data_IF_745171410372
#
_entry.id   IF_745171410372
#
_cell.length_a   1.000
_cell.length_b   1.000
_cell.length_c   1.000
_cell.angle_alpha   90.00
_cell.angle_beta   90.00
_cell.angle_gamma   90.00
#
_symmetry.space_group_name_H-M   'P 1'
#
loop_
_entity.id
_entity.type
_entity.pdbx_description
1 polymer ?
#
# COMPACT_ATOMS: atom_id res chain seq x y z
N UNK A 1 21.53 -9.16 -17.95
CA UNK A 1 22.57 -8.20 -17.31
C UNK A 1 22.29 -8.51 -15.49
N UNK A 2 23.64 -8.68 -14.78
CA UNK A 2 23.38 -8.48 -13.62
C UNK A 2 23.01 -7.09 -13.19
N UNK A 3 22.29 -6.55 -12.13
CA UNK A 3 21.86 -5.47 -11.34
C UNK A 3 23.04 -5.00 -10.93
N UNK A 4 23.29 -3.71 -10.91
CA UNK A 4 24.79 -3.08 -9.77
C UNK A 4 24.25 -2.05 -9.23
N UNK A 5 23.57 -1.95 -7.83
CA UNK A 5 23.18 -0.84 -7.10
C UNK A 5 24.42 0.23 -7.20
N UNK A 6 24.28 1.78 -7.16
CA UNK A 6 25.13 2.33 -7.07
C UNK A 6 25.06 2.68 -5.70
N UNK A 7 25.95 3.28 -4.93
CA UNK A 7 25.93 4.02 -4.02
C UNK A 7 24.58 5.16 -3.54
N UNK A 8 23.87 4.63 -2.43
CA UNK A 8 22.84 5.23 -1.78
C UNK A 8 23.07 7.63 -1.69
N UNK A 9 22.23 8.08 -2.25
CA UNK A 9 22.35 9.60 -2.27
C UNK A 9 21.22 10.31 -2.00
N UNK A 10 21.07 11.16 -1.35
CA UNK A 10 20.16 11.87 -0.76
C UNK A 10 19.49 12.59 -2.11
N UNK A 11 17.94 12.64 -2.13
CA UNK A 11 17.43 13.09 -3.23
C UNK A 11 17.75 14.82 -3.58
N UNK A 12 18.17 15.60 -4.31
CA UNK A 12 18.57 16.88 -4.11
C UNK A 12 17.08 17.12 -4.53
N UNK A 13 16.94 18.98 -3.91
CA UNK A 13 16.14 19.55 -3.70
C UNK A 13 14.41 19.39 -3.23
N UNK A 14 14.52 17.73 -2.54
CA UNK A 14 13.39 17.60 -1.29
C UNK A 14 13.97 18.18 0.29
N UNK A 15 12.59 18.72 0.75
CA UNK A 15 12.44 19.18 1.92
C UNK A 15 12.80 18.23 2.75
N UNK A 16 13.49 17.98 4.32
CA UNK A 16 13.89 16.89 5.03
C UNK A 16 12.02 16.88 5.84
N UNK A 17 11.29 17.44 5.57
CA UNK A 17 10.36 17.27 6.15
C UNK A 17 9.22 15.84 5.57
N UNK A 18 9.49 15.66 4.07
CA UNK A 18 9.15 14.89 2.92
C UNK A 18 9.69 13.62 3.50
N UNK A 19 8.72 12.34 3.22
CA UNK A 19 9.61 11.06 3.53
C UNK A 19 8.58 9.64 2.60
N UNK A 20 9.07 8.83 1.71
CA UNK A 20 8.60 7.63 1.34
C UNK A 20 7.47 7.34 2.63
N UNK A 21 6.23 7.12 2.16
CA UNK A 21 5.36 5.92 3.43
C UNK A 21 4.38 5.27 2.39
N UNK A 22 3.35 4.43 3.76
CA UNK A 22 2.76 3.16 2.99
C UNK A 22 1.73 4.09 1.82
N UNK A 23 1.28 5.07 1.68
CA UNK A 23 0.37 5.20 0.59
C UNK A 23 1.81 6.33 -0.86
N UNK A 24 3.05 6.43 -0.61
CA UNK A 24 3.74 7.05 -1.70
C UNK A 24 3.91 5.94 -3.03
N UNK A 25 3.92 6.49 -3.75
CA UNK A 25 3.31 5.80 -5.25
C UNK A 25 4.09 6.48 -6.55
N UNK A 26 4.73 6.46 -7.47
CA UNK A 26 4.52 7.24 -9.27
C UNK A 26 2.77 7.34 -9.38
N UNK A 27 2.93 8.33 -9.98
CA UNK A 27 1.70 8.62 -10.83
C UNK A 27 1.79 7.66 -12.27
N UNK A 28 1.10 7.75 -12.85
CA UNK A 28 1.33 6.87 -14.45
C UNK A 28 1.62 7.91 -15.55
N UNK A 29 2.16 9.48 -15.04
CA UNK A 29 3.41 9.67 -15.96
C UNK A 29 4.16 9.75 -15.53
N UNK A 30 4.78 9.09 -14.75
CA UNK A 30 6.32 9.03 -14.23
C UNK A 30 6.80 10.01 -13.43
N UNK A 31 6.36 11.26 -13.49
CA UNK A 31 6.67 12.44 -13.42
C UNK A 31 6.00 13.05 -11.79
N UNK A 32 4.82 12.55 -11.61
CA UNK A 32 4.20 13.15 -10.54
C UNK A 32 4.44 12.20 -9.61
N UNK A 33 4.49 12.44 -8.22
CA UNK A 33 4.50 11.22 -6.85
C UNK A 33 3.59 11.97 -5.67
N UNK A 34 3.15 10.76 -4.94
CA UNK A 34 2.68 10.97 -3.75
C UNK A 34 3.76 10.55 -2.79
N UNK A 35 4.26 11.75 -2.03
CA UNK A 35 4.76 11.39 -0.62
C UNK A 35 4.18 11.85 0.25
N UNK A 36 5.03 11.59 1.66
CA UNK A 36 4.41 12.01 2.92
C UNK A 36 4.86 12.97 3.38
N UNK A 37 4.49 13.46 4.28
CA UNK A 37 4.63 15.29 4.94
C UNK A 37 4.22 15.21 6.11
N UNK A 38 4.14 14.59 7.64
CA UNK A 38 4.22 14.13 8.43
C UNK A 38 2.20 13.45 8.52
N UNK A 39 1.25 13.71 8.92
CA UNK A 39 0.02 13.38 8.77
C UNK A 39 -0.45 13.33 7.69
N UNK A 40 0.34 14.31 6.29
CA UNK A 40 -0.72 14.47 5.21
C UNK A 40 0.19 14.19 4.10
N UNK A 41 -0.73 13.65 3.16
CA UNK A 41 -0.32 12.85 1.72
C UNK A 41 -0.06 14.58 0.86
N UNK A 42 1.35 14.19 -0.18
CA UNK A 42 1.97 15.42 -0.73
C UNK A 42 2.21 14.91 -2.33
N UNK A 43 1.36 15.64 -3.43
CA UNK A 43 1.48 15.10 -4.21
C UNK A 43 2.67 16.19 -4.69
N UNK A 44 3.37 15.67 -5.55
CA UNK A 44 4.44 16.99 -6.45
C UNK A 44 5.11 16.37 -7.54
N UNK A 45 5.39 17.21 -8.35
CA UNK A 45 6.16 16.86 -9.36
C UNK A 45 7.94 16.25 -8.80
N UNK A 46 8.49 15.62 -9.75
CA UNK A 46 9.75 15.18 -10.18
C UNK A 46 10.82 15.94 -9.95
N UNK A 47 10.40 17.53 -10.86
CA UNK A 47 10.89 18.18 -10.52
C UNK A 47 11.32 19.38 -9.98
N UNK A 48 10.58 19.03 -8.50
CA UNK A 48 10.63 19.95 -7.69
C UNK A 48 9.41 20.63 -6.98
N UNK A 49 9.21 21.00 -8.17
CA UNK A 49 7.76 22.12 -8.37
C UNK A 49 6.74 21.61 -9.39
N UNK A 50 5.36 21.96 -9.54
CA UNK A 50 4.54 22.45 -8.25
C UNK A 50 4.16 21.45 -7.09
N UNK A 51 3.99 21.47 -5.96
CA UNK A 51 3.48 20.90 -4.69
C UNK A 51 1.99 21.24 -4.50
N UNK A 52 1.07 19.92 -4.26
CA UNK A 52 0.05 19.86 -4.05
C UNK A 52 -0.27 19.21 -2.47
N UNK A 53 -0.77 20.19 -1.69
CA UNK A 53 -1.21 19.44 -0.40
C UNK A 53 -2.97 19.18 -0.47
N UNK A 54 -3.07 17.91 -0.67
CA UNK A 54 -4.59 17.85 -0.40
C UNK A 54 -5.68 17.67 1.25
N UNK A 55 -5.41 18.98 1.69
CA UNK A 55 -5.76 18.82 2.99
C UNK A 55 -7.48 17.91 3.18
N UNK A 56 -6.79 17.35 4.34
CA UNK A 56 -7.85 16.23 4.53
C UNK A 56 -7.90 15.15 3.85
N UNK A 57 -7.43 14.21 3.01
CA UNK A 57 -7.32 13.43 1.99
C UNK A 57 -6.25 12.62 2.85
N UNK A 58 -6.55 11.61 2.82
CA UNK A 58 -5.94 10.24 3.79
C UNK A 58 -5.88 9.20 2.35
N UNK A 59 -5.04 7.94 2.61
CA UNK A 59 -5.14 6.69 1.53
C UNK A 59 -5.13 6.80 0.23
N UNK A 60 -4.65 8.29 -0.62
CA UNK A 60 -4.72 8.18 -1.82
C UNK A 60 -3.83 7.35 -2.61
N UNK A 61 -4.68 6.84 -3.88
CA UNK A 61 -4.66 6.02 -5.04
C UNK A 61 -4.63 6.55 -6.33
N UNK A 62 -3.25 6.04 -7.26
CA UNK A 62 -3.29 6.69 -8.42
C UNK A 62 -4.52 5.50 -9.20
N UNK A 63 -4.87 6.49 -10.24
CA UNK A 63 -5.61 5.45 -11.41
C UNK A 63 -4.97 4.95 -12.20
N UNK A 64 -4.53 3.98 -12.92
CA UNK A 64 -3.48 3.20 -13.72
C UNK A 64 -3.56 3.89 -15.17
N UNK A 65 -4.55 4.09 -15.54
CA UNK A 65 -4.85 4.77 -16.96
C UNK A 65 -4.59 6.07 -17.09
N UNK A 66 -5.27 6.87 -15.84
CA UNK A 66 -5.54 7.91 -16.27
C UNK A 66 -5.10 9.19 -15.07
N UNK A 67 -4.53 10.09 -15.29
CA UNK A 67 -3.16 10.85 -14.31
C UNK A 67 -4.30 11.46 -13.13
N UNK A 68 -5.53 10.68 -12.32
CA UNK A 68 -6.54 11.02 -11.39
C UNK A 68 -6.36 10.19 -9.99
N UNK A 69 -6.54 11.29 -8.79
CA UNK A 69 -6.66 10.49 -7.47
C UNK A 69 -7.47 9.81 -7.06
N UNK A 70 -7.45 8.65 -6.64
CA UNK A 70 -8.40 8.15 -5.72
C UNK A 70 -8.36 8.91 -4.11
N UNK A 71 -9.37 8.83 -3.16
CA UNK A 71 -9.11 9.00 -1.80
C UNK A 71 -9.38 8.79 -0.81
N UNK A 72 -9.65 8.95 0.19
CA UNK A 72 -10.55 9.31 1.70
C UNK A 72 -10.65 10.85 2.03
N UNK A 73 -11.32 11.60 2.60
CA UNK A 73 -11.49 12.73 2.70
C UNK A 73 -12.02 12.58 3.64
N UNK A 74 -12.42 13.64 4.98
CA UNK A 74 -13.39 13.85 5.90
C UNK A 74 -14.47 14.85 5.06
N UNK A 75 -15.61 14.39 5.35
CA UNK A 75 -16.88 14.70 5.32
C UNK A 75 -16.93 16.51 5.76
N UNK A 76 -16.46 16.11 7.07
CA UNK A 76 -16.44 17.68 7.58
C UNK A 76 -15.24 18.18 7.55
N UNK A 77 -14.60 19.06 7.30
CA UNK A 77 -13.10 20.44 6.76
C UNK A 77 -13.13 20.33 8.12
N UNK A 78 -11.47 19.83 8.69
CA UNK A 78 -10.79 20.44 9.86
C UNK A 78 -11.19 19.25 11.31
N UNK A 79 -12.10 18.23 10.26
CA UNK A 79 -11.93 16.38 11.72
C UNK A 79 -12.00 16.09 11.11
N UNK A 80 -10.47 15.27 11.06
CA UNK A 80 -10.00 13.97 10.68
C UNK A 80 -10.46 12.48 10.65
N UNK A 81 -11.07 12.34 12.43
CA UNK A 81 -12.29 11.38 13.02
C UNK A 81 -13.70 11.79 12.47
N UNK A 82 -14.37 13.01 11.54
CA UNK A 82 -15.34 12.72 11.65
C UNK A 82 -15.47 11.59 10.26
N UNK A 83 -17.29 11.88 10.13
CA UNK A 83 -18.01 10.97 8.85
C UNK A 83 -16.92 11.22 7.44
N UNK A 84 -16.25 10.44 6.48
CA UNK A 84 -15.94 10.23 5.44
C UNK A 84 -16.31 9.97 4.25
N UNK A 85 -15.59 10.13 3.16
CA UNK A 85 -15.94 9.71 1.74
C UNK A 85 -15.14 9.61 1.15
N UNK A 86 -15.35 8.95 0.00
CA UNK A 86 -14.40 8.67 -0.78
C UNK A 86 -14.10 9.97 -2.01
N UNK A 87 -12.79 10.49 -2.55
CA UNK A 87 -13.10 11.51 -3.26
C UNK A 87 -12.23 11.35 -4.25
N UNK A 88 -12.33 11.52 -5.47
CA UNK A 88 -11.82 11.72 -6.89
C UNK A 88 -11.08 12.97 -6.85
N UNK A 89 -9.88 13.21 -6.85
CA UNK A 89 -9.69 14.70 -7.55
C UNK A 89 -9.00 14.56 -8.67
N UNK A 90 -8.77 15.07 -9.80
CA UNK A 90 -8.58 15.23 -10.88
C UNK A 90 -7.22 15.58 -11.79
N UNK A 91 -6.52 15.35 -12.44
CA UNK A 91 -5.48 15.11 -12.60
C UNK A 91 -4.39 17.00 -12.19
N UNK A 92 -3.42 16.52 -11.48
CA UNK A 92 -2.59 17.45 -11.19
C UNK A 92 -2.26 19.05 -11.84
N UNK A 93 -1.14 17.73 -13.08
CA UNK A 93 -1.20 18.77 -14.52
C UNK A 93 -1.71 19.33 -15.04
N UNK A 94 -3.29 19.09 -14.62
CA UNK A 94 -3.95 20.38 -15.46
C UNK A 94 -4.26 21.47 -14.78
N UNK A 95 -3.99 21.44 -13.42
CA UNK A 95 -3.60 22.25 -12.29
C UNK A 95 -3.06 23.10 -12.41
N UNK A 96 -1.42 22.85 -13.04
CA UNK A 96 -0.29 23.53 -12.65
C UNK A 96 -0.01 24.61 -13.63
N UNK A 97 -1.43 25.28 -14.36
CA UNK A 97 -1.11 26.03 -15.30
C UNK A 97 -2.01 27.44 -14.79
N UNK A 98 -2.68 27.72 -13.30
CA UNK A 98 -3.51 28.63 -12.63
C UNK A 98 -2.15 28.97 -11.45
N UNK A 99 -1.28 30.21 -11.11
CA UNK A 99 -0.94 30.33 -10.03
C UNK A 99 -2.19 30.71 -9.29
N UNK A 100 -2.63 30.65 -7.95
CA UNK A 100 -3.48 31.09 -7.36
C UNK A 100 -4.70 30.20 -6.45
N UNK A 101 -4.74 28.56 -7.06
CA UNK A 101 -5.49 27.60 -6.82
C UNK A 101 -5.34 27.36 -5.37
N UNK A 102 -6.38 27.79 -4.46
CA UNK A 102 -5.99 27.47 -3.07
C UNK A 102 -7.22 26.47 -3.50
N UNK A 103 -7.68 25.57 -4.04
CA UNK A 103 -8.07 24.52 -3.46
C UNK A 103 -7.94 23.79 -4.68
N UNK A 104 -7.73 22.31 -4.78
CA UNK A 104 -8.04 21.21 -6.13
C UNK A 104 -9.97 20.78 -6.02
N UNK A 105 -10.57 21.16 -6.75
CA UNK A 105 -11.88 20.91 -7.08
C UNK A 105 -11.92 19.38 -7.06
N UNK A 106 -12.80 18.60 -6.18
CA UNK A 106 -12.38 17.06 -6.19
C UNK A 106 -13.99 16.67 -6.35
N UNK A 107 -14.95 15.35 -6.40
CA UNK A 107 -15.54 14.83 -6.61
C UNK A 107 -15.74 14.12 -5.30
N UNK A 108 -17.05 13.90 -4.32
CA UNK A 108 -17.27 12.74 -3.47
C UNK A 108 -18.54 11.66 -3.79
N UNK A 109 -17.82 10.85 -3.37
CA UNK A 109 -18.70 9.61 -3.37
C UNK A 109 -18.97 9.22 -1.99
N UNK A 110 -20.11 8.48 -1.82
CA UNK A 110 -20.58 8.06 -1.14
C UNK A 110 -21.27 6.13 -1.39
N UNK A 111 -20.48 5.59 -1.86
CA UNK A 111 -20.66 3.70 -1.76
C UNK A 111 -21.59 2.97 -1.28
N UNK A 112 -20.93 3.43 0.18
CA UNK A 112 -21.27 2.25 1.07
C UNK A 112 -22.34 3.45 1.72
N UNK A 113 -22.66 3.92 1.59
CA UNK A 113 -23.93 4.77 2.26
C UNK A 113 -23.49 5.27 3.80
N UNK A 114 -22.14 5.62 3.73
CA UNK A 114 -21.63 6.16 5.61
C UNK A 114 -21.22 7.14 5.59
N UNK A 115 -21.43 8.23 4.06
CA UNK A 115 -20.83 9.43 4.10
C UNK A 115 -21.47 10.51 5.76
N UNK A 116 -22.24 9.78 6.34
CA UNK A 116 -22.39 10.70 7.76
C UNK A 116 -22.44 10.16 8.64
N UNK A 117 -21.78 8.43 8.57
CA UNK A 117 -21.43 8.21 9.95
C UNK A 117 -20.30 8.42 10.88
N UNK A 118 -20.81 8.62 11.99
CA UNK A 118 -19.35 8.77 13.13
C UNK A 118 -18.77 8.16 13.24
N UNK A 119 -18.74 6.30 12.95
CA UNK A 119 -18.24 4.88 13.67
C UNK A 119 -17.44 4.49 12.71
N UNK A 120 -18.12 4.74 11.15
CA UNK A 120 -17.70 3.94 10.05
C UNK A 120 -17.13 4.57 9.25
N UNK A 121 -15.83 4.60 8.97
CA UNK A 121 -15.03 5.33 7.53
C UNK A 121 -14.54 4.14 6.51
N UNK A 122 -14.50 5.08 5.56
CA UNK A 122 -13.99 4.43 4.21
C UNK A 122 -12.31 4.59 4.51
N UNK A 123 -11.31 3.07 3.69
CA UNK A 123 -10.08 3.25 4.08
C UNK A 123 -9.35 2.60 2.92
N UNK A 124 -8.20 2.95 2.46
CA UNK A 124 -7.31 2.42 1.56
C UNK A 124 -8.22 2.27 0.28
N UNK A 125 -8.65 2.88 -0.81
CA UNK A 125 -9.31 2.42 -2.07
C UNK A 125 -8.46 2.52 -3.04
N UNK A 126 -8.51 1.33 -4.03
CA UNK A 126 -7.71 0.96 -4.95
C UNK A 126 -8.54 1.22 -5.89
N UNK A 127 -8.01 1.81 -7.26
CA UNK A 127 -8.14 2.05 -8.47
C UNK A 127 -7.70 0.37 -8.72
N UNK A 128 -8.72 -0.47 -9.80
CA UNK A 128 -8.62 -1.47 -10.56
C UNK A 128 -7.77 -0.68 -11.69
N UNK A 129 -6.74 -1.22 -12.42
CA UNK A 129 -5.62 -1.13 -13.74
C UNK A 129 -6.99 -0.89 -15.10
N UNK A 130 -7.78 -0.88 -15.18
CA UNK A 130 -8.55 -0.26 -15.54
C UNK A 130 -9.60 1.05 -15.78
N UNK A 131 -8.90 1.19 -14.32
CA UNK A 131 -9.69 2.36 -13.58
C UNK A 131 -11.68 2.36 -13.72
N UNK A 132 -11.59 1.07 -13.71
CA UNK A 132 -13.38 1.09 -14.29
C UNK A 132 -13.88 1.03 -12.66
N UNK A 133 -13.18 0.02 -11.74
CA UNK A 133 -13.72 -0.79 -10.57
C UNK A 133 -13.01 -0.46 -9.57
N UNK A 134 -13.53 0.18 -8.50
CA UNK A 134 -12.74 0.45 -7.09
C UNK A 134 -13.00 -0.65 -6.02
N UNK A 135 -11.99 -0.76 -5.17
CA UNK A 135 -12.22 -1.76 -4.09
C UNK A 135 -11.62 -0.82 -3.02
N UNK A 136 -12.36 -0.99 -1.68
CA UNK A 136 -11.91 0.08 -0.61
C UNK A 136 -12.70 -0.49 0.16
N UNK A 137 -12.06 0.04 1.73
CA UNK A 137 -12.45 -0.94 2.94
C UNK A 137 -13.49 0.03 3.83
N UNK A 138 -14.08 -0.53 4.90
CA UNK A 138 -14.97 0.23 5.66
C UNK A 138 -14.70 -0.23 7.19
N UNK A 139 -14.04 0.73 7.73
CA UNK A 139 -13.24 0.09 9.43
C UNK A 139 -14.78 0.70 10.72
N UNK A 140 -14.93 -0.27 10.89
CA UNK A 140 -16.30 -0.05 12.09
C UNK A 140 -15.49 0.43 13.24
N UNK A 141 -15.51 1.54 14.17
CA UNK A 141 -15.09 1.53 14.78
C UNK A 141 -15.60 1.57 16.54
N UNK A 142 -16.98 1.52 15.86
CA UNK A 142 -17.83 0.76 17.42
C UNK A 142 -17.65 -0.45 17.75
N UNK A 143 -17.37 -1.61 16.54
CA UNK A 143 -17.62 -2.88 16.85
C UNK A 143 -16.14 -3.82 16.40
N UNK A 144 -15.61 -2.87 15.65
CA UNK A 144 -13.96 -2.88 15.66
C UNK A 144 -13.74 -4.17 13.47
N UNK A 145 -14.94 -4.11 13.44
CA UNK A 145 -15.11 -4.67 11.72
C UNK A 145 -14.60 -3.82 10.90
N UNK A 146 -14.35 -4.64 9.95
CA UNK A 146 -13.95 -4.41 8.76
C UNK A 146 -13.99 -5.14 7.71
N UNK A 147 -15.33 -3.93 6.19
CA UNK A 147 -15.68 -5.04 5.54
C UNK A 147 -14.85 -4.34 4.25
N UNK A 148 -14.15 -5.10 3.03
CA UNK A 148 -14.15 -4.86 1.85
C UNK A 148 -15.46 -4.94 0.87
N UNK A 149 -15.26 -3.75 0.42
CA UNK A 149 -16.29 -3.43 -0.84
C UNK A 149 -15.52 -3.21 -2.18
N UNK A 150 -16.56 -3.76 -3.36
CA UNK A 150 -16.49 -3.13 -4.15
C UNK A 150 -17.53 -2.33 -4.86
N UNK A 151 -16.73 -1.19 -5.88
CA UNK A 151 -17.85 -0.80 -6.61
C UNK A 151 -17.22 -0.40 -7.92
N UNK A 152 -18.40 0.05 -9.02
CA UNK A 152 -17.94 0.64 -10.16
C UNK A 152 -18.84 1.21 -11.12
N UNK A 153 -18.05 1.87 -12.44
CA UNK A 153 -19.47 2.13 -13.46
C UNK A 153 -20.61 1.20 -13.77
N UNK A 154 -20.05 -0.01 -14.22
CA UNK A 154 -21.05 -0.70 -14.52
C UNK A 154 -21.02 -1.79 -13.39
N UNK A 155 -20.59 -1.77 -11.96
CA UNK A 155 -20.90 -2.68 -10.61
C UNK A 155 -21.48 -2.16 -9.77
N UNK A 156 -22.42 -1.89 -9.01
CA UNK A 156 -23.48 -1.49 -8.07
C UNK A 156 -22.17 -2.09 -6.71
N UNK A 157 -22.15 -1.17 -5.90
CA UNK A 157 -21.36 -1.30 -4.84
C UNK A 157 -21.67 -2.31 -3.80
N UNK A 158 -21.26 -2.95 -3.50
CA UNK A 158 -21.18 -4.46 -2.69
C UNK A 158 -20.34 -4.78 -1.62
N UNK A 159 -20.99 -5.29 -0.46
CA UNK A 159 -19.59 -6.14 0.19
C UNK A 159 -19.47 -7.52 -0.30
N UNK A 160 -18.26 -7.77 0.05
CA UNK A 160 -17.62 -8.76 -0.90
C UNK A 160 -17.40 -9.64 0.65
N UNK A 161 -16.73 -9.52 1.74
CA UNK A 161 -16.33 -9.71 3.09
C UNK A 161 -16.55 -9.02 4.01
N UNK A 162 -16.70 -9.68 5.13
CA UNK A 162 -16.45 -8.66 6.61
C UNK A 162 -16.18 -9.97 7.65
N UNK A 163 -14.92 -9.15 7.94
CA UNK A 163 -14.24 -10.20 9.69
C UNK A 163 -13.97 -9.04 10.60
N UNK A 164 -14.02 -9.11 11.89
CA UNK A 164 -13.31 -8.67 12.79
C UNK A 164 -12.16 -7.98 12.99
N UNK A 165 -11.60 -7.15 13.27
CA UNK A 165 -10.15 -6.64 13.40
C UNK A 165 -9.82 -6.48 14.91
N UNK A 166 -8.84 -6.09 15.11
CA UNK A 166 -8.15 -6.12 16.57
C UNK A 166 -8.68 -4.38 17.49
N UNK A 167 -9.34 -4.77 18.69
CA UNK A 167 -9.62 -3.99 19.22
C UNK A 167 -8.67 -3.00 19.99
N UNK A 168 -7.43 -3.54 19.88
CA UNK A 168 -6.26 -2.61 20.76
C UNK A 168 -5.21 -1.83 19.48
N UNK A 169 -4.76 -0.69 19.42
CA UNK A 169 -4.13 -0.02 18.45
C UNK A 169 -3.00 -0.97 18.31
N UNK A 170 -2.62 -1.73 19.18
CA UNK A 170 -0.97 -2.14 18.55
C UNK A 170 -1.08 -2.87 17.90
N UNK A 171 -2.11 -3.95 17.80
CA UNK A 171 -2.39 -5.18 17.32
C UNK A 171 -3.40 -5.36 16.06
N UNK A 172 -3.79 -3.99 16.11
CA UNK A 172 -4.02 -3.77 14.34
C UNK A 172 -3.62 -3.83 13.56
N UNK A 173 -4.39 -4.61 12.45
CA UNK A 173 -3.70 -5.20 11.31
C UNK A 173 -3.96 -4.53 9.88
N UNK A 174 -3.23 -3.84 9.58
CA UNK A 174 -4.07 -3.61 8.62
C UNK A 174 -4.67 -3.79 7.33
N UNK A 175 -5.98 -3.63 6.29
CA UNK A 175 -6.37 -4.60 5.49
C UNK A 175 -5.80 -4.18 4.27
N UNK A 176 -5.14 -5.57 3.79
CA UNK A 176 -4.41 -5.40 2.58
C UNK A 176 -5.53 -6.17 1.38
N UNK A 177 -5.64 -5.41 0.08
CA UNK A 177 -5.73 -5.89 -1.12
C UNK A 177 -4.82 -5.60 -2.52
N UNK A 178 -4.57 -6.07 -3.08
CA UNK A 178 -4.07 -5.87 -4.28
C UNK A 178 -4.97 -5.66 -5.57
N UNK A 179 -5.26 -5.85 -6.48
CA UNK A 179 -5.84 -5.82 -8.37
C UNK A 179 -4.28 -6.83 -8.34
N UNK A 180 -4.69 -7.73 -9.58
CA UNK A 180 -3.65 -8.48 -10.07
C UNK A 180 -3.85 -8.36 -11.53
N UNK A 181 -5.51 -8.40 -11.88
CA UNK A 181 -5.74 -7.31 -13.24
C UNK A 181 -6.96 -6.59 -12.83
N UNK A 182 -7.98 -6.17 -14.00
CA UNK A 182 -9.26 -5.46 -13.84
C UNK A 182 -9.81 -6.05 -13.11
N UNK A 183 -10.12 -7.19 -13.61
CA UNK A 183 -11.44 -8.11 -13.34
C UNK A 183 -11.01 -9.01 -12.09
N UNK A 184 -9.41 -8.87 -11.07
CA UNK A 184 -9.54 -9.63 -10.28
C UNK A 184 -8.66 -9.44 -9.23
N UNK A 185 -8.95 -8.97 -8.06
CA UNK A 185 -8.23 -8.77 -6.46
C UNK A 185 -8.12 -9.95 -5.85
N UNK A 186 -7.12 -10.14 -5.18
CA UNK A 186 -6.91 -10.94 -3.77
C UNK A 186 -6.66 -9.89 -2.59
N UNK A 187 -6.74 -10.53 -1.61
CA UNK A 187 -7.08 -9.65 0.04
C UNK A 187 -6.49 -10.84 0.83
N UNK A 188 -6.28 -10.18 1.82
CA UNK A 188 -6.31 -11.36 3.15
C UNK A 188 -7.05 -10.97 4.01
N UNK A 189 -7.20 -12.14 4.84
CA UNK A 189 -8.95 -12.09 6.05
C UNK A 189 -8.03 -12.91 7.22
N UNK A 190 -8.07 -11.80 7.63
CA UNK A 190 -7.63 -12.31 9.08
C UNK A 190 -8.05 -13.16 10.38
N UNK A 191 -8.18 -14.24 10.84
CA UNK A 191 -8.98 -15.04 11.17
C UNK A 191 -8.84 -15.70 13.08
N UNK A 192 -9.63 -16.52 13.20
CA UNK A 192 -9.64 -17.10 14.62
C UNK A 192 -8.65 -16.60 15.63
N UNK A 193 -9.19 -15.22 15.67
CA UNK A 193 -8.38 -14.28 16.68
C UNK A 193 -8.04 -14.78 18.16
N UNK A 194 -6.84 -14.56 18.80
CA UNK A 194 -6.47 -15.08 20.36
C UNK A 194 -6.25 -14.13 21.12
N UNK A 195 -6.31 -13.84 22.10
CA UNK A 195 -5.84 -12.18 22.96
C UNK A 195 -4.98 -11.32 22.02
N UNK A 196 -6.28 -10.80 21.35
CA UNK A 196 -6.18 -9.98 20.06
C UNK A 196 -5.39 -9.61 18.76
N UNK A 197 -4.59 -11.04 18.80
CA UNK A 197 -3.90 -11.42 17.28
C UNK A 197 -4.24 -13.06 16.74
N UNK A 198 -4.66 -12.29 15.42
CA UNK A 198 -4.96 -13.49 14.25
C UNK A 198 -3.97 -14.61 14.57
N UNK A 199 -4.96 -15.81 14.79
CA UNK A 199 -3.85 -17.41 14.19
C UNK A 199 -4.24 -17.78 13.14
N UNK A 200 -4.78 -17.08 12.36
CA UNK A 200 -4.70 -17.50 10.59
C UNK A 200 -5.10 -16.57 9.91
N UNK A 201 -5.02 -16.22 8.65
CA UNK A 201 -4.62 -15.24 7.79
C UNK A 201 -4.91 -16.13 6.10
N UNK A 202 -6.01 -15.89 5.88
CA UNK A 202 -6.78 -16.38 4.83
C UNK A 202 -6.47 -15.50 3.50
N UNK A 203 -5.86 -15.66 2.05
CA UNK A 203 -5.71 -15.12 1.09
C UNK A 203 -6.92 -15.48 -0.16
N UNK A 204 -7.41 -14.80 -0.07
CA UNK A 204 -8.82 -14.86 -0.42
C UNK A 204 -8.59 -14.15 -2.25
N UNK A 205 -9.28 -14.95 -3.32
CA UNK A 205 -9.49 -13.56 -4.27
C UNK A 205 -11.34 -13.58 -4.58
N UNK A 206 -10.93 -12.63 -5.28
CA UNK A 206 -12.52 -11.84 -6.11
C UNK A 206 -12.22 -11.95 -7.30
N UNK A 207 -13.16 -12.22 -8.61
CA UNK A 207 -13.69 -12.10 -9.87
C UNK A 207 -14.51 -11.47 -10.45
N UNK A 208 -14.41 -10.54 -11.18
CA UNK A 208 -15.38 -9.90 -11.45
C UNK A 208 -16.18 -10.71 -13.02
N UNK A 209 -17.48 -10.13 -13.00
CA UNK A 209 -18.00 -9.16 -12.58
C UNK A 209 -19.45 -10.20 -11.50
N UNK A 210 -18.50 -11.20 -10.76
CA UNK A 210 -19.37 -12.13 -10.10
C UNK A 210 -19.41 -11.70 -8.27
N UNK A 211 -18.05 -11.21 -8.29
CA UNK A 211 -17.35 -11.16 -6.93
C UNK A 211 -17.47 -11.78 -5.93
N UNK A 212 -17.88 -13.45 -6.12
CA UNK A 212 -17.62 -14.45 -5.42
C UNK A 212 -16.27 -14.39 -5.08
N UNK A 213 -16.15 -14.39 -3.25
CA UNK A 213 -14.66 -14.60 -3.02
C UNK A 213 -14.31 -15.98 -2.73
N UNK A 214 -13.12 -16.58 -2.80
CA UNK A 214 -12.23 -17.90 -3.25
C UNK A 214 -11.61 -18.15 -2.53
N UNK A 215 -11.15 -18.99 -1.44
CA UNK A 215 -9.75 -18.92 -0.51
C UNK A 215 -8.79 -19.59 -1.51
N UNK A 216 -8.23 -18.90 -1.71
CA UNK A 216 -6.54 -19.25 -2.35
C UNK A 216 -5.36 -20.18 -1.76
N UNK A 217 -5.32 -19.36 -0.29
CA UNK A 217 -3.81 -19.80 0.76
C UNK A 217 -4.40 -19.40 2.14
N UNK A 218 -3.87 -20.50 3.27
CA UNK A 218 -4.43 -20.68 4.62
C UNK A 218 -3.39 -20.56 5.11
N UNK A 219 -2.48 -19.41 5.69
CA UNK A 219 -1.76 -19.20 6.54
C UNK A 219 -1.53 -19.45 8.16
N UNK A 220 -0.99 -20.24 9.38
CA UNK A 220 -1.55 -20.04 10.25
C UNK A 220 -0.06 -19.89 11.41
N UNK A 221 -0.69 -19.58 12.44
CA UNK A 221 1.03 -19.22 13.47
C UNK A 221 0.98 -20.36 13.76
N UNK A 222 2.33 -20.54 13.91
CA UNK A 222 2.96 -22.21 14.22
C UNK A 222 4.50 -21.91 14.93
N UNK A 223 4.39 -22.98 15.76
CA UNK A 223 5.70 -23.10 16.86
C UNK A 223 5.13 -22.20 18.16
N UNK A 224 6.44 -20.49 18.07
CA UNK A 224 6.14 -20.00 18.91
C UNK A 224 5.43 -19.02 19.09
N UNK A 225 4.69 -18.42 17.65
CA UNK A 225 4.05 -17.56 17.21
C UNK A 225 2.71 -17.46 18.04
N UNK A 226 2.58 -16.11 19.10
CA UNK A 226 1.80 -16.10 19.31
C UNK A 226 0.30 -15.25 17.99
N UNK A 227 0.84 -15.10 16.89
CA UNK A 227 -0.14 -14.76 15.59
C UNK A 227 0.49 -14.88 14.60
N UNK A 228 -0.49 -14.84 13.56
CA UNK A 228 0.05 -14.18 11.97
C UNK A 228 -1.12 -13.10 11.59
N UNK A 229 -0.20 -12.56 10.22
CA UNK A 229 -0.82 -11.42 9.96
C UNK A 229 -0.44 -11.60 8.62
N UNK A 230 -0.97 -10.80 7.21
CA UNK A 230 -0.04 -10.09 5.85
C UNK A 230 -0.36 -8.69 6.32
N UNK A 231 0.79 -8.18 6.54
CA UNK A 231 0.82 -6.65 6.19
C UNK A 231 1.21 -6.25 5.16
N UNK A 232 1.52 -6.46 4.14
CA UNK A 232 1.74 -5.71 2.85
C UNK A 232 1.44 -7.03 1.86
N UNK A 233 0.64 -6.50 0.34
CA UNK A 233 0.15 -7.49 -0.23
C UNK A 233 0.10 -6.05 -1.54
N UNK A 234 1.02 -6.78 -2.86
CA UNK A 234 1.14 -6.39 -4.03
C UNK A 234 1.29 -7.06 -5.23
N UNK A 235 0.83 -6.91 -6.16
CA UNK A 235 0.22 -7.54 -7.66
C UNK A 235 1.75 -6.78 -8.53
N UNK A 236 2.33 -7.31 -9.07
CA UNK A 236 3.61 -7.27 -9.85
C UNK A 236 2.93 -6.13 -11.20
N UNK A 237 3.52 -5.14 -11.68
CA UNK A 237 2.40 -4.73 -12.97
C UNK A 237 2.30 -5.70 -14.30
N UNK A 238 1.29 -6.01 -14.47
CA UNK A 238 0.69 -7.39 -15.69
C UNK A 238 0.40 -8.33 -14.96
N UNK A 239 0.55 -8.16 -13.40
CA UNK A 239 -0.34 -9.51 -12.77
C UNK A 239 0.16 -10.93 -12.86
N UNK A 240 1.09 -11.57 -13.42
CA UNK A 240 1.75 -12.34 -13.21
C UNK A 240 2.52 -12.95 -11.96
N UNK A 241 2.82 -11.72 -10.89
CA UNK A 241 3.27 -12.11 -9.55
C UNK A 241 3.09 -11.34 -8.82
N UNK A 242 2.56 -12.43 -7.22
CA UNK A 242 2.53 -11.52 -6.11
C UNK A 242 3.29 -11.70 -5.34
N UNK A 243 3.23 -10.21 -4.16
CA UNK A 243 4.50 -10.61 -3.15
C UNK A 243 3.15 -10.39 -2.14
N UNK A 244 3.80 -10.80 -1.19
CA UNK A 244 3.33 -10.71 0.37
C UNK A 244 3.70 -10.66 1.43
N UNK A 245 3.70 -9.71 2.23
CA UNK A 245 4.75 -10.09 3.53
C UNK A 245 3.76 -10.49 4.62
N UNK A 246 4.84 -11.37 5.68
CA UNK A 246 3.68 -12.16 6.70
C UNK A 246 4.23 -11.81 7.75
N UNK A 247 3.59 -11.51 9.00
CA UNK A 247 3.93 -11.09 10.15
C UNK A 247 3.74 -12.17 11.19
N UNK A 248 4.65 -12.06 11.86
CA UNK A 248 4.34 -13.31 12.97
C UNK A 248 5.21 -12.73 14.41
N UNK A 249 3.88 -12.75 15.32
CA UNK A 249 3.93 -12.52 16.44
C UNK A 249 4.18 -13.16 17.48
N UNK A 250 5.57 -12.96 17.87
CA UNK A 250 6.14 -13.74 18.92
C UNK A 250 5.86 -13.46 20.19
N UNK A 251 6.68 -14.44 21.27
CA UNK A 251 6.20 -14.33 22.72
C UNK A 251 7.20 -13.00 23.27
N UNK A 252 7.62 -12.59 22.44
CA UNK A 252 9.05 -10.84 23.16
C UNK A 252 8.29 -10.03 22.15
N UNK A 253 8.42 -8.78 22.56
CA UNK A 253 8.37 -7.90 22.09
C UNK A 253 8.39 -7.54 19.91
N UNK A 254 9.08 -8.46 19.58
CA UNK A 254 10.03 -8.43 18.46
C UNK A 254 9.26 -9.14 17.29
N UNK A 255 8.44 -9.08 16.65
CA UNK A 255 7.64 -9.72 15.71
C UNK A 255 8.75 -9.45 14.30
N UNK A 256 8.78 -11.02 13.69
CA UNK A 256 9.25 -11.06 12.26
C UNK A 256 8.66 -11.41 11.48
N UNK A 257 9.06 -10.06 10.13
CA UNK A 257 8.60 -10.82 9.16
C UNK A 257 8.94 -11.50 8.39
N UNK A 258 8.31 -12.38 7.21
CA UNK A 258 8.71 -13.37 5.90
C UNK A 258 7.86 -12.48 4.94
N UNK A 259 9.04 -12.82 3.81
CA UNK A 259 8.64 -12.10 2.50
C UNK A 259 8.20 -13.12 1.14
N UNK A 260 6.99 -13.52 0.80
CA UNK A 260 6.69 -14.41 0.06
C UNK A 260 6.48 -13.60 -1.60
N UNK A 261 7.24 -14.75 -2.22
CA UNK A 261 6.46 -14.16 -3.76
C UNK A 261 5.82 -15.76 -4.31
N UNK A 262 4.91 -15.58 -5.12
CA UNK A 262 4.37 -16.60 -5.37
C UNK A 262 3.81 -15.79 -6.97
N UNK A 263 3.68 -17.31 -8.14
CA UNK A 263 2.79 -16.93 -9.04
C UNK A 263 1.36 -16.88 -8.61
N UNK A 264 0.84 -15.43 -9.47
CA UNK A 264 -0.38 -15.04 -8.85
C UNK A 264 -1.69 -16.37 -9.17
N UNK A 265 -1.24 -17.10 -10.50
CA UNK A 265 -2.27 -17.75 -10.61
C UNK A 265 -2.14 -19.39 -10.12
N UNK A 266 -0.68 -19.63 -9.30
CA UNK A 266 -0.81 -20.46 -8.61
C UNK A 266 -0.37 -20.49 -7.05
N UNK A 267 -0.59 -19.68 -6.04
CA UNK A 267 0.05 -19.22 -5.24
C UNK A 267 0.37 -20.06 -3.64
N UNK A 268 0.16 -21.53 -4.22
CA UNK A 268 0.99 -22.25 -3.30
C UNK A 268 2.01 -22.56 -3.61
N UNK A 269 2.69 -22.29 -4.60
CA UNK A 269 4.03 -22.26 -4.70
C UNK A 269 4.85 -21.05 -4.94
N UNK A 270 4.03 -20.46 -3.52
CA UNK A 270 4.64 -19.05 -2.71
C UNK A 270 6.10 -19.93 -2.03
N UNK A 271 7.21 -18.93 -2.55
CA UNK A 271 8.87 -19.21 -2.07
C UNK A 271 9.01 -17.98 -0.72
N UNK A 272 9.22 -18.48 0.33
CA UNK A 272 9.43 -17.70 1.46
C UNK A 272 11.15 -17.63 0.73
N UNK A 273 11.18 -15.92 0.61
CA UNK A 273 12.52 -15.27 -0.17
C UNK A 273 13.56 -14.75 0.93
N UNK A 274 13.01 -14.17 2.16
CA UNK A 274 13.67 -13.44 3.16
C UNK A 274 13.12 -13.98 4.28
N UNK A 275 13.46 -13.69 5.53
CA UNK A 275 12.98 -13.80 7.03
C UNK A 275 13.56 -12.80 7.85
N UNK A 276 13.52 -12.11 8.23
CA UNK A 276 13.99 -10.69 9.25
C UNK A 276 12.98 -10.53 10.39
N UNK A 277 13.81 -9.45 11.52
CA UNK A 277 12.95 -8.17 12.13
C UNK A 277 12.04 -7.50 11.30
N UNK A 278 10.55 -7.13 11.78
CA UNK A 278 9.80 -6.66 11.04
C UNK A 278 10.25 -4.96 10.50
N UNK A 279 9.64 -5.06 9.19
CA UNK A 279 10.09 -4.16 8.24
C UNK A 279 8.76 -3.61 7.54
N UNK A 280 8.61 -2.43 6.55
CA UNK A 280 7.85 -1.93 5.99
C UNK A 280 8.32 -1.48 4.71
N UNK A 281 6.77 -1.72 3.87
CA UNK A 281 7.00 -1.33 2.54
C UNK A 281 7.56 -2.30 1.64
N UNK A 282 6.91 -2.60 0.45
CA UNK A 282 7.60 -3.16 -0.74
C UNK A 282 6.98 -2.46 -2.03
N UNK A 283 7.66 -2.41 -3.22
CA UNK A 283 7.73 -1.73 -4.09
C UNK A 283 8.03 -2.83 -5.51
N UNK A 284 6.84 -2.93 -6.04
CA UNK A 284 7.59 -3.86 -7.90
C UNK A 284 8.03 -2.83 -8.42
N UNK A 285 9.25 -3.13 -9.29
CA UNK A 285 9.80 -2.40 -10.87
C UNK A 285 8.67 -2.21 -11.70
N UNK A 286 8.63 -0.73 -12.58
CA UNK A 286 7.55 -0.61 -13.62
C UNK A 286 7.07 -2.11 -14.18
N UNK A 287 8.77 -2.52 -14.67
CA UNK A 287 8.51 -3.90 -16.02
C UNK A 287 7.96 -5.27 -14.91
N UNK A 288 7.50 -5.25 -13.33
CA UNK A 288 7.52 -6.20 -12.37
C UNK A 288 8.34 -7.60 -12.42
N UNK A 289 9.86 -7.20 -12.70
CA UNK A 289 10.98 -8.11 -12.52
C UNK A 289 11.72 -8.20 -11.40
N UNK A 290 11.70 -6.58 -10.75
CA UNK A 290 11.92 -6.59 -9.36
C UNK A 290 11.12 -6.20 -8.29
N UNK A 291 11.60 -6.65 -7.39
CA UNK A 291 11.01 -6.28 -6.00
C UNK A 291 11.85 -5.38 -5.23
N UNK A 292 11.44 -4.20 -4.77
CA UNK A 292 12.04 -3.31 -3.51
C UNK A 292 11.74 -3.85 -2.62
N UNK A 293 12.29 -4.23 -1.58
CA UNK A 293 11.48 -4.65 -0.15
C UNK A 293 12.32 -4.26 1.23
N UNK A 294 12.07 -3.55 1.90
CA UNK A 294 12.72 -3.34 3.64
C UNK A 294 12.42 -4.61 4.15
N UNK A 295 13.73 -5.14 4.57
CA UNK A 295 14.33 -6.18 5.40
C UNK A 295 15.38 -6.02 6.21
N UNK A 296 15.56 -6.77 7.70
CA UNK A 296 16.93 -6.30 8.37
C UNK A 296 17.76 -5.37 8.13
N UNK A 297 16.85 -4.33 8.53
CA UNK A 297 17.65 -3.26 8.54
C UNK A 297 18.60 -3.12 7.27
N UNK A 298 18.23 -3.20 5.94
CA UNK A 298 18.04 -2.61 4.63
C UNK A 298 17.23 -2.89 3.85
N UNK A 299 17.53 -2.24 2.41
CA UNK A 299 16.67 -2.66 1.47
C UNK A 299 17.11 -3.40 0.27
N UNK A 300 16.41 -4.70 -0.35
CA UNK A 300 16.56 -6.01 -0.69
C UNK A 300 15.71 -5.29 -2.21
N UNK A 301 16.34 -5.58 -2.92
CA UNK A 301 15.96 -6.15 -4.47
C UNK A 301 15.96 -7.46 -4.69
N UNK A 302 14.98 -8.25 -4.82
CA UNK A 302 14.15 -9.68 -5.35
C UNK A 302 14.04 -9.65 -6.80
N UNK A 303 14.46 -10.43 -7.21
CA UNK A 303 13.87 -11.06 -8.62
C UNK A 303 12.42 -11.75 -8.01
N UNK A 304 11.18 -11.51 -9.49
CA UNK A 304 9.71 -11.77 -9.35
C UNK A 304 9.73 -13.53 -8.75
N UNK A 305 10.12 -14.32 -9.12
CA UNK A 305 10.24 -15.62 -8.65
C UNK A 305 11.16 -15.71 -7.08
N UNK A 306 11.45 -14.59 -6.30
CA UNK A 306 12.52 -14.65 -5.59
C UNK A 306 13.60 -15.63 -5.06
N UNK A 307 14.01 -15.73 -6.36
CA UNK A 307 15.58 -16.52 -6.48
C UNK A 307 16.74 -15.67 -6.05
N UNK A 308 16.46 -14.59 -6.38
CA UNK A 308 17.80 -13.58 -6.58
C UNK A 308 17.38 -12.14 -5.52
N UNK A 309 18.64 -12.20 -4.50
CA UNK A 309 18.20 -11.33 -3.57
C UNK A 309 19.75 -10.58 -3.73
N UNK A 310 19.73 -8.97 -3.99
CA UNK A 310 20.60 -8.03 -3.86
C UNK A 310 20.39 -6.92 -2.92
N UNK A 311 21.43 -6.67 -2.33
CA UNK A 311 21.30 -6.04 -1.12
C UNK A 311 21.51 -4.41 -2.21
N UNK A 312 20.32 -3.49 -1.71
CA UNK A 312 20.55 -2.38 -2.57
C UNK A 312 21.19 -1.19 -1.27
N UNK A 313 20.95 -1.33 -0.07
CA UNK A 313 21.72 -0.58 1.14
C UNK A 313 22.68 -1.49 1.98
N UNK A 314 23.60 -0.79 2.47
CA UNK A 314 23.97 -1.76 3.75
C UNK A 314 23.51 -2.30 4.42
N UNK A 315 24.21 -2.94 5.67
CA UNK A 315 23.40 -3.83 6.72
C UNK A 315 23.37 -2.29 7.75
N UNK A 316 22.41 -2.78 8.33
CA UNK A 316 21.76 -1.49 9.93
C UNK A 316 21.44 -0.55 9.40
N UNK A 317 20.92 0.10 7.95
CA UNK A 317 20.51 0.78 7.70
C UNK A 317 18.76 1.29 7.55
N UNK A 318 18.61 1.68 8.56
CA UNK A 318 16.96 1.79 8.91
C UNK A 318 16.44 2.75 7.63
N UNK A 319 16.09 1.85 6.37
CA UNK A 319 15.83 2.02 5.88
C UNK A 319 14.19 1.80 5.53
N UNK A 320 13.18 2.25 4.81
CA UNK A 320 11.58 1.42 4.59
C UNK A 320 10.90 2.20 3.38
N UNK A 321 10.20 1.70 3.03
CA UNK A 321 8.99 2.46 1.89
C UNK A 321 9.96 2.66 0.96
N UNK A 322 10.38 1.77 0.29
CA UNK A 322 10.75 1.85 -1.21
C UNK A 322 9.64 2.09 -2.38
N UNK A 323 10.08 2.74 -3.19
CA UNK A 323 9.15 3.21 -4.19
C UNK A 323 9.94 3.36 -5.41
N UNK A 324 9.56 2.98 -6.28
CA UNK A 324 10.09 2.76 -8.09
C UNK A 324 9.75 4.18 -8.49
N UNK A 325 10.34 5.10 -8.34
CA UNK A 325 10.30 6.31 -9.35
C UNK A 325 10.88 6.10 -10.64
N UNK A 326 11.30 5.59 -11.49
CA UNK A 326 11.68 5.24 -12.53
C UNK A 326 11.76 3.57 -13.10
N UNK A 327 12.63 2.69 -14.37
CA UNK A 327 13.21 1.70 -14.12
C UNK A 327 14.52 1.19 -13.61
N UNK A 328 14.94 2.68 -13.33
CA UNK A 328 16.07 2.25 -12.87
C UNK A 328 16.44 3.16 -11.76
N UNK A 329 15.64 3.69 -10.99
CA UNK A 329 15.92 4.32 -10.01
C UNK A 329 14.45 4.04 -8.71
N UNK A 330 15.21 4.03 -7.69
CA UNK A 330 14.58 3.54 -6.42
C UNK A 330 15.00 4.80 -5.01
N UNK A 331 13.61 5.19 -5.01
CA UNK A 331 13.41 5.79 -3.72
C UNK A 331 13.25 5.09 -2.15
N UNK A 332 13.85 5.63 -1.23
CA UNK A 332 13.13 4.86 0.23
C UNK A 332 13.63 6.35 1.62
N UNK A 333 12.80 6.30 2.51
CA UNK A 333 13.04 6.39 3.36
C UNK A 333 14.15 5.87 4.42
N UNK A 334 14.99 7.30 4.65
CA UNK A 334 16.38 6.38 5.66
C UNK A 334 15.86 7.10 7.00
N UNK A 335 16.17 6.73 8.12
CA UNK A 335 16.19 7.11 9.60
C UNK A 335 17.90 6.80 10.14
N UNK A 336 18.33 7.64 10.05
CA UNK A 336 19.86 7.18 11.13
C UNK A 336 19.78 8.11 12.18
N UNK A 337 18.73 8.42 12.80
CA UNK A 337 18.38 9.29 13.93
C UNK A 337 19.01 10.83 13.93
N UNK A 338 18.93 11.38 12.86
CA UNK A 338 18.77 13.21 12.43
C UNK A 338 17.97 13.09 12.17
N UNK A 339 16.75 11.97 12.13
CA UNK A 339 15.63 12.54 11.28
C UNK A 339 15.39 11.99 10.00
N UNK A 340 14.28 11.81 9.23
CA UNK A 340 14.29 10.86 8.08
C UNK A 340 14.36 11.67 6.95
N UNK A 341 15.00 10.86 5.92
CA UNK A 341 15.15 11.78 4.41
C UNK A 341 14.80 11.07 3.72
N UNK A 342 15.00 11.30 2.20
CA UNK A 342 14.44 10.47 0.89
C UNK A 342 15.67 10.62 0.47
N UNK A 343 15.95 8.74 0.25
CA UNK A 343 17.07 8.69 -0.19
C UNK A 343 16.99 8.11 -1.50
N UNK A 344 17.51 7.90 -2.41
CA UNK A 344 17.66 7.63 -4.16
C UNK A 344 19.21 6.28 -3.96
N UNK A 345 18.61 5.43 -5.27
CA UNK A 345 19.92 4.62 -5.60
C UNK A 345 19.41 4.26 -6.98
N UNK A 346 20.40 4.70 -7.85
CA UNK A 346 19.96 4.13 -9.21
C UNK A 346 20.86 2.85 -9.41
N UNK A 347 20.07 1.80 -10.21
CA UNK A 347 20.73 0.85 -10.87
C UNK A 347 21.30 0.88 -12.45
N UNK A 348 22.45 0.00 -12.44
CA UNK A 348 23.51 -0.19 -13.94
C UNK A 348 22.88 -2.01 -14.32
#
# INVERSE_FOLDING_TARGET
AAVVPLSPEPVPGLPSTLQTGPVSRPGPDSYTLILQGGDRSVVRSRSGQPEWWLEGATDLDWFASEPALLGVTSATPGAPDGPSRLALYPAPPLLAQTPGFEAVDYQRFDPAGIGDDQTRRYARPLAAPDGRSVAFFVVDEADGSVALWLAGWDLPPREVARWPDATEADTRVPPVAAWTDAGTLVYAVPEAWREGLPQRVTLNRVTLPDAESTPLLTLRAHGADRGVAVTDLAAAPGGAWLAYRVRHFGAGRAATDSLHLAPTHDVTQALEAVRSEAAEGMAWSPDGRWLAAALDDRMLLLTADGRTVVPLTGLATAASYPLWVAGDEVWFTLDDGRGPRIMRVRLR
#
